data_IF_908538732295
#
_entry.id   IF_908538732295
#
_cell.length_a   1.000
_cell.length_b   1.000
_cell.length_c   1.000
_cell.angle_alpha   90.00
_cell.angle_beta   90.00
_cell.angle_gamma   90.00
#
_symmetry.space_group_name_H-M   'P 1'
#
loop_
_entity.id
_entity.type
_entity.pdbx_description
1 polymer ?
#
# COMPACT_ATOMS: atom_id res chain seq x y z
N UNK A 1 -18.62 -12.27 -20.53
CA UNK A 1 -17.83 -13.13 -19.42
C UNK A 1 -17.03 -13.67 -20.09
N UNK A 2 -15.46 -13.92 -19.31
CA UNK A 2 -14.17 -14.56 -19.40
C UNK A 2 -13.30 -12.79 -19.54
N UNK A 3 -12.68 -12.49 -19.02
CA UNK A 3 -11.12 -13.23 -18.24
C UNK A 3 -11.15 -12.90 -16.88
N UNK A 4 -11.44 -13.97 -16.12
CA UNK A 4 -10.81 -14.32 -14.89
C UNK A 4 -9.63 -15.51 -14.91
N UNK A 5 -8.95 -15.09 -14.08
CA UNK A 5 -8.10 -16.57 -13.88
C UNK A 5 -6.50 -16.77 -14.32
N UNK A 6 -5.85 -15.46 -14.33
CA UNK A 6 -4.38 -16.31 -15.12
C UNK A 6 -3.83 -15.52 -13.71
N UNK A 7 -2.97 -15.55 -12.37
CA UNK A 7 -1.48 -15.92 -12.31
C UNK A 7 -1.32 -16.87 -11.25
N UNK A 8 -2.03 -17.96 -11.37
CA UNK A 8 -2.10 -18.67 -9.97
C UNK A 8 -0.38 -19.55 -10.08
N UNK A 9 0.51 -18.90 -10.35
CA UNK A 9 1.78 -19.71 -10.41
C UNK A 9 2.82 -18.97 -10.20
N UNK A 10 3.31 -18.96 -8.63
CA UNK A 10 4.60 -19.05 -8.14
C UNK A 10 4.81 -18.64 -6.87
N UNK A 11 4.90 -20.20 -6.46
CA UNK A 11 5.25 -21.25 -5.46
C UNK A 11 6.10 -22.56 -6.17
N UNK A 12 7.10 -22.18 -6.07
CA UNK A 12 8.57 -23.34 -6.71
C UNK A 12 9.98 -22.25 -6.50
N UNK A 13 10.34 -21.96 -5.48
CA UNK A 13 11.86 -21.93 -6.03
C UNK A 13 12.34 -21.44 -4.22
N UNK A 14 12.24 -22.75 -4.15
CA UNK A 14 13.09 -23.18 -2.18
C UNK A 14 14.55 -22.53 -2.58
N UNK A 15 15.39 -22.86 -1.78
CA UNK A 15 16.68 -23.44 -1.38
C UNK A 15 17.90 -22.61 -2.28
N UNK A 16 18.40 -21.94 -1.68
CA UNK A 16 20.01 -21.87 -1.70
C UNK A 16 20.75 -21.42 -0.21
N UNK A 17 21.02 -22.60 0.49
CA UNK A 17 22.11 -22.44 1.77
C UNK A 17 23.26 -21.61 0.92
N UNK A 18 23.80 -20.96 2.34
CA UNK A 18 24.16 -21.10 3.36
C UNK A 18 25.14 -20.16 4.04
N UNK A 19 25.61 -19.79 5.56
CA UNK A 19 26.56 -19.67 5.75
C UNK A 19 27.40 -18.50 6.41
N UNK A 20 27.16 -17.67 7.48
CA UNK A 20 28.34 -17.08 8.03
C UNK A 20 28.68 -16.21 8.42
N UNK A 21 28.87 -15.94 9.88
CA UNK A 21 28.92 -14.35 11.02
C UNK A 21 28.04 -14.11 11.98
N UNK A 22 27.92 -14.11 12.88
CA UNK A 22 29.35 -14.34 13.90
C UNK A 22 29.50 -13.44 14.87
N UNK A 23 29.18 -12.92 16.22
CA UNK A 23 29.39 -12.65 17.33
C UNK A 23 28.79 -11.12 17.71
N UNK A 24 28.38 -10.80 18.78
CA UNK A 24 28.41 -9.36 19.59
C UNK A 24 27.41 -9.09 20.60
N UNK A 25 27.96 -9.29 21.37
CA UNK A 25 26.87 -9.54 22.95
C UNK A 25 26.32 -8.03 23.41
N UNK A 26 24.83 -8.18 23.97
CA UNK A 26 25.04 -7.72 25.35
C UNK A 26 23.19 -6.74 25.09
N UNK A 27 22.69 -6.59 26.51
CA UNK A 27 22.01 -6.28 26.85
C UNK A 27 20.22 -6.75 26.39
N UNK A 28 19.65 -7.42 27.48
CA UNK A 28 18.30 -7.59 28.14
C UNK A 28 17.17 -6.50 27.44
N UNK A 29 15.96 -7.57 26.97
CA UNK A 29 14.86 -6.76 26.93
C UNK A 29 13.80 -7.60 26.56
N UNK A 30 13.43 -8.38 27.58
CA UNK A 30 11.57 -8.88 26.88
C UNK A 30 10.69 -8.04 26.24
N UNK A 31 11.00 -8.09 24.55
CA UNK A 31 9.49 -7.90 24.11
C UNK A 31 9.04 -8.45 23.19
N UNK A 32 8.15 -9.30 23.09
CA UNK A 32 7.79 -10.39 21.98
C UNK A 32 6.67 -9.44 21.25
N UNK A 33 7.66 -8.52 20.23
CA UNK A 33 7.10 -7.59 19.14
C UNK A 33 7.03 -8.47 17.91
N UNK A 34 6.00 -9.26 17.73
CA UNK A 34 5.99 -9.93 16.23
C UNK A 34 5.56 -8.43 15.54
N UNK A 35 6.75 -7.51 15.23
CA UNK A 35 5.83 -6.12 14.13
C UNK A 35 5.32 -6.65 12.94
N UNK A 36 4.15 -6.77 13.23
CA UNK A 36 3.60 -6.67 12.12
C UNK A 36 3.91 -5.46 11.05
N UNK A 37 4.37 -6.15 10.08
CA UNK A 37 5.15 -4.82 8.94
C UNK A 37 3.99 -5.05 7.74
N UNK A 38 2.95 -4.17 8.16
CA UNK A 38 2.08 -3.96 7.22
C UNK A 38 2.41 -3.35 6.07
N UNK A 39 2.68 -4.58 5.00
CA UNK A 39 3.24 -3.48 3.35
C UNK A 39 2.43 -2.20 3.29
N UNK A 40 2.83 -0.85 3.49
CA UNK A 40 2.33 0.64 2.95
C UNK A 40 2.40 0.23 1.64
N UNK A 41 1.64 0.35 0.52
CA UNK A 41 1.72 0.80 -0.58
C UNK A 41 1.40 2.46 -0.98
N UNK A 42 1.91 3.05 -1.83
CA UNK A 42 1.79 4.29 -2.02
C UNK A 42 1.99 4.27 -3.69
N UNK A 43 0.61 5.19 -4.02
CA UNK A 43 -0.14 5.49 -4.98
C UNK A 43 0.12 6.87 -5.86
N UNK A 44 0.80 7.39 -6.48
CA UNK A 44 0.66 8.84 -7.28
C UNK A 44 -0.29 8.70 -7.80
N UNK A 45 -1.14 9.90 -7.74
CA UNK A 45 -2.80 10.11 -8.40
C UNK A 45 -1.91 10.83 -9.63
N UNK A 46 -2.88 10.40 -11.02
CA UNK A 46 -2.58 10.94 -12.34
C UNK A 46 -3.44 11.75 -12.11
N UNK A 47 -3.62 13.25 -12.85
CA UNK A 47 -4.37 14.00 -13.23
C UNK A 47 -5.64 13.38 -13.88
N UNK A 48 -6.69 13.41 -13.69
CA UNK A 48 -8.17 13.65 -14.34
C UNK A 48 -8.17 11.59 -13.95
N UNK A 49 -7.70 11.24 -13.16
CA UNK A 49 -7.77 9.58 -13.30
C UNK A 49 -8.58 9.35 -11.98
N UNK A 50 -9.70 8.40 -12.20
CA UNK A 50 -10.61 8.25 -10.83
C UNK A 50 -9.77 6.60 -9.96
N UNK A 51 -9.64 6.92 -8.72
CA UNK A 51 -9.19 5.73 -7.88
C UNK A 51 -10.00 5.62 -7.22
N UNK A 52 -10.13 3.95 -6.64
CA UNK A 52 -11.27 3.56 -5.73
C UNK A 52 -10.48 3.75 -3.94
N UNK A 53 -10.92 4.30 -3.47
CA UNK A 53 -10.47 4.50 -1.65
C UNK A 53 -11.54 3.72 -1.04
N UNK A 54 -10.40 2.77 -0.77
CA UNK A 54 -11.02 1.20 0.58
C UNK A 54 -11.15 1.88 1.94
N UNK A 55 -11.94 1.82 2.75
CA UNK A 55 -10.99 2.02 4.42
C UNK A 55 -9.78 2.24 4.60
N UNK A 56 -9.46 3.07 5.16
CA UNK A 56 -8.13 3.09 5.32
C UNK A 56 -7.48 3.49 4.72
N UNK A 57 -7.53 3.63 3.38
CA UNK A 57 -7.04 5.18 2.38
C UNK A 57 -6.97 6.32 2.68
N UNK A 58 -5.27 7.07 2.78
CA UNK A 58 -5.15 8.13 2.96
C UNK A 58 -4.72 9.01 1.83
N UNK A 59 -5.46 9.81 1.02
CA UNK A 59 -5.14 10.60 0.13
C UNK A 59 -4.42 11.69 0.93
N UNK A 60 -3.12 12.56 0.28
CA UNK A 60 -1.79 13.06 0.53
C UNK A 60 -1.71 13.70 -0.54
N UNK A 61 -1.38 15.65 0.27
CA UNK A 61 -1.66 16.48 -1.01
C UNK A 61 -0.07 16.79 -0.79
N UNK A 62 0.42 16.62 -2.12
CA UNK A 62 2.02 16.67 -1.82
C UNK A 62 2.37 18.27 -2.49
N UNK A 63 1.63 19.04 -3.44
CA UNK A 63 1.50 20.75 -3.04
C UNK A 63 0.34 20.99 -2.65
N UNK A 64 0.36 22.26 -1.70
CA UNK A 64 -0.70 23.24 -1.16
C UNK A 64 -1.90 23.57 -1.85
N UNK A 65 -1.71 24.12 -3.25
CA UNK A 65 -2.45 24.17 -3.77
C UNK A 65 -3.52 23.03 -4.96
N UNK A 66 -3.01 21.79 -4.42
CA UNK A 66 -3.49 20.57 -5.11
C UNK A 66 -5.23 20.61 -4.75
N UNK A 67 -5.95 20.28 -5.71
CA UNK A 67 -7.54 20.22 -6.41
C UNK A 67 -7.64 18.74 -5.86
N UNK A 68 -8.15 18.06 -5.41
CA UNK A 68 -8.88 16.33 -5.00
C UNK A 68 -10.34 16.93 -4.98
N UNK A 69 -10.99 15.76 -6.14
CA UNK A 69 -12.35 15.58 -5.65
C UNK A 69 -12.45 14.47 -4.96
N UNK A 70 -12.93 13.82 -3.90
CA UNK A 70 -13.66 12.90 -3.10
C UNK A 70 -15.26 12.47 -3.38
N UNK A 71 -15.76 11.76 -3.55
CA UNK A 71 -16.74 11.45 -4.21
C UNK A 71 -17.51 10.38 -3.00
N UNK A 72 -17.97 10.03 -2.00
CA UNK A 72 -18.58 8.94 -1.47
C UNK A 72 -19.41 8.27 -2.40
N UNK A 73 -19.64 6.71 -2.40
CA UNK A 73 -20.59 6.06 -3.24
C UNK A 73 -21.34 5.52 -1.84
N UNK A 74 -22.55 6.03 -2.90
CA UNK A 74 -23.79 5.96 -1.51
C UNK A 74 -24.08 4.32 -1.83
N UNK A 75 -23.56 3.64 -2.48
CA UNK A 75 -24.13 2.19 -2.43
C UNK A 75 -23.04 1.07 -2.14
N UNK A 76 -22.03 1.63 -1.49
CA UNK A 76 -20.97 0.45 -0.79
C UNK A 76 -19.80 1.48 -0.05
N UNK A 77 -19.04 0.54 0.91
CA UNK A 77 -18.05 1.77 1.80
C UNK A 77 -17.18 2.23 1.28
N UNK A 78 -16.94 2.48 -0.32
CA UNK A 78 -15.93 3.04 -1.11
C UNK A 78 -16.38 4.60 -1.72
N UNK A 79 -15.12 5.02 -1.96
CA UNK A 79 -15.31 6.25 -2.41
C UNK A 79 -14.50 6.50 -3.76
N UNK A 80 -14.83 7.74 -4.41
CA UNK A 80 -13.88 7.64 -5.25
C UNK A 80 -12.93 8.72 -5.52
N UNK A 81 -11.29 8.50 -5.85
CA UNK A 81 -10.86 10.36 -5.42
C UNK A 81 -10.25 10.52 -7.07
N UNK A 82 -10.54 11.73 -7.26
CA UNK A 82 -9.82 12.02 -8.24
C UNK A 82 -8.79 13.48 -8.08
N UNK A 83 -7.72 13.50 -9.03
CA UNK A 83 -7.33 14.31 -8.85
C UNK A 83 -7.15 15.48 -10.17
N UNK A 84 -7.55 17.02 -9.62
CA UNK A 84 -8.20 17.75 -10.76
C UNK A 84 -7.06 18.78 -10.84
N UNK A 85 -5.90 18.70 -9.96
CA UNK A 85 -4.48 20.16 -10.28
C UNK A 85 -3.72 19.51 -9.28
N UNK A 86 -2.43 19.31 -9.53
CA UNK A 86 -1.12 19.71 -8.53
C UNK A 86 -0.81 18.10 -8.56
N UNK A 87 -0.42 17.86 -7.20
CA UNK A 87 0.32 16.21 -7.26
C UNK A 87 -0.46 16.06 -5.91
N UNK A 88 -0.69 14.29 -5.93
CA UNK A 88 -1.18 14.08 -4.83
C UNK A 88 -0.86 12.22 -4.54
N UNK A 89 -0.51 11.62 -3.78
CA UNK A 89 -0.64 10.32 -3.71
C UNK A 89 -1.81 9.44 -2.61
N UNK A 90 -1.99 8.60 -3.19
CA UNK A 90 -2.83 7.80 -1.93
C UNK A 90 -1.85 6.47 -1.33
N UNK A 91 -2.31 6.32 0.03
CA UNK A 91 -1.27 5.67 1.02
C UNK A 91 -2.40 4.47 1.44
N UNK A 92 -2.31 3.28 1.25
CA UNK A 92 -2.90 1.93 2.33
C UNK A 92 -1.80 1.20 2.79
N UNK A 93 -2.67 0.99 3.67
CA UNK A 93 -2.01 -0.32 4.31
C UNK A 93 -2.69 -1.37 4.68
#
# INVERSE_FOLDING_TARGET
MIYQYKLLIIVLALAIFSACGGGGSTSSGDFNNTQNIEEKTVTTMVINTPYTLSKGDKVTRNIDNSRIRIEKNSSSDTSTATLLWGQAYITRN
#
